data_IF_769451409130
#
_entry.id   IF_769451409130
#
_cell.length_a   1.000
_cell.length_b   1.000
_cell.length_c   1.000
_cell.angle_alpha   90.00
_cell.angle_beta   90.00
_cell.angle_gamma   90.00
#
_symmetry.space_group_name_H-M   'P 1'
#
loop_
_entity.id
_entity.type
_entity.pdbx_description
1 polymer ?
#
# COMPACT_ATOMS: atom_id res chain seq x y z
N UNK A 1 -59.09 9.66 -28.48
CA UNK A 1 -57.82 8.45 -28.31
C UNK A 1 -57.19 8.23 -28.99
N UNK A 2 -55.62 8.03 -29.36
CA UNK A 2 -54.32 7.99 -28.27
C UNK A 2 -53.61 8.55 -28.62
N UNK A 3 -52.48 9.51 -28.31
CA UNK A 3 -50.97 9.66 -28.83
C UNK A 3 -50.36 8.31 -28.35
N UNK A 4 -49.67 7.76 -29.72
CA UNK A 4 -48.54 6.66 -29.53
C UNK A 4 -47.29 7.52 -29.12
N UNK A 5 -46.41 7.20 -27.99
CA UNK A 5 -45.17 7.64 -27.40
C UNK A 5 -44.43 6.08 -27.69
N UNK A 6 -43.52 6.84 -28.72
CA UNK A 6 -41.93 5.66 -29.04
C UNK A 6 -41.09 5.76 -28.10
N UNK A 7 -41.04 4.71 -27.48
CA UNK A 7 -39.70 4.57 -26.49
C UNK A 7 -38.95 4.16 -27.40
N UNK A 8 -37.60 5.40 -27.06
CA UNK A 8 -36.10 5.09 -27.37
C UNK A 8 -35.49 4.08 -26.60
N UNK A 9 -34.78 3.04 -27.09
CA UNK A 9 -33.36 1.86 -26.95
C UNK A 9 -32.75 2.29 -25.47
N UNK A 10 -32.75 1.60 -24.57
CA UNK A 10 -32.34 2.02 -23.24
C UNK A 10 -30.51 2.02 -23.61
N UNK A 11 -29.74 0.62 -24.63
CA UNK A 11 -28.82 0.60 -24.79
C UNK A 11 -27.68 1.80 -25.25
N UNK A 12 -28.52 2.61 -26.01
CA UNK A 12 -27.67 4.02 -26.40
C UNK A 12 -27.04 4.57 -24.75
N UNK A 13 -28.09 4.73 -24.06
CA UNK A 13 -27.59 5.67 -22.38
C UNK A 13 -26.65 5.04 -21.95
N UNK A 14 -26.40 3.57 -22.08
CA UNK A 14 -25.20 2.80 -21.31
C UNK A 14 -23.77 2.76 -21.50
N UNK A 15 -23.64 2.84 -23.21
CA UNK A 15 -22.70 3.58 -23.89
C UNK A 15 -21.99 4.66 -23.03
N UNK A 16 -22.92 6.10 -23.20
CA UNK A 16 -22.51 7.42 -22.91
C UNK A 16 -21.94 7.59 -21.13
N UNK A 17 -22.59 6.94 -20.69
CA UNK A 17 -22.00 6.62 -18.74
C UNK A 17 -20.74 5.75 -19.07
N UNK A 18 -20.51 5.26 -20.24
CA UNK A 18 -18.71 4.93 -20.01
C UNK A 18 -17.55 5.79 -20.68
N UNK A 19 -18.39 6.21 -21.71
CA UNK A 19 -17.65 7.42 -22.50
C UNK A 19 -17.13 8.55 -21.84
N UNK A 20 -18.10 8.41 -20.95
CA UNK A 20 -17.96 9.80 -20.15
C UNK A 20 -16.57 9.61 -18.77
N UNK A 21 -16.45 9.16 -18.27
CA UNK A 21 -15.04 8.50 -17.62
C UNK A 21 -14.10 8.41 -18.24
N UNK A 22 -14.47 7.57 -19.31
CA UNK A 22 -13.05 7.04 -20.12
C UNK A 22 -13.05 9.26 -20.88
N UNK A 23 -13.35 10.02 -20.99
CA UNK A 23 -13.50 11.18 -21.71
C UNK A 23 -12.21 12.11 -20.56
N UNK A 24 -13.15 12.34 -19.41
CA UNK A 24 -12.54 12.90 -17.91
C UNK A 24 -11.19 12.40 -17.58
N UNK A 25 -10.83 10.71 -17.97
CA UNK A 25 -9.60 10.21 -17.93
C UNK A 25 -8.60 10.42 -18.42
N UNK A 26 -8.97 10.44 -19.85
CA UNK A 26 -8.49 10.80 -21.39
C UNK A 26 -7.82 12.81 -20.95
N UNK A 27 -8.89 13.54 -21.02
CA UNK A 27 -8.07 15.24 -20.41
C UNK A 27 -7.48 15.11 -19.65
N UNK A 28 -7.74 14.07 -18.33
CA UNK A 28 -6.94 14.35 -17.28
C UNK A 28 -5.33 13.86 -17.34
N UNK A 29 -4.98 12.53 -18.01
CA UNK A 29 -4.25 12.31 -18.86
C UNK A 29 -3.46 13.55 -19.88
N UNK A 30 -4.12 14.21 -20.22
CA UNK A 30 -3.91 15.15 -21.55
C UNK A 30 -3.18 16.31 -21.12
N UNK A 31 -4.13 17.03 -19.65
CA UNK A 31 -3.49 17.84 -18.93
C UNK A 31 -2.37 17.62 -18.21
N UNK A 32 -1.96 16.62 -17.85
CA UNK A 32 -0.85 16.19 -17.00
C UNK A 32 0.32 15.62 -17.96
N UNK A 33 0.04 14.88 -19.56
CA UNK A 33 0.97 15.11 -20.32
C UNK A 33 1.65 16.66 -21.13
N UNK A 34 0.68 17.33 -20.56
CA UNK A 34 0.97 19.14 -21.24
C UNK A 34 1.83 19.63 -19.93
N UNK A 35 1.42 19.29 -19.24
CA UNK A 35 1.75 19.88 -18.05
C UNK A 35 3.51 18.80 -17.49
N UNK A 36 3.33 18.02 -17.85
CA UNK A 36 4.98 17.23 -18.51
C UNK A 36 6.04 18.04 -19.22
N UNK A 37 5.03 17.87 -20.45
CA UNK A 37 5.72 18.35 -21.48
C UNK A 37 6.72 19.61 -21.85
N UNK A 38 5.63 20.48 -20.81
CA UNK A 38 6.05 22.17 -20.52
C UNK A 38 7.26 22.07 -19.83
N UNK A 39 8.03 20.73 -19.03
CA UNK A 39 9.00 20.38 -18.08
C UNK A 39 10.08 20.11 -19.11
N UNK A 40 10.22 19.83 -20.45
CA UNK A 40 10.92 19.10 -21.32
C UNK A 40 11.67 20.54 -21.49
N UNK A 41 13.14 20.50 -21.93
CA UNK A 41 13.72 21.91 -22.11
C UNK A 41 13.64 21.22 -23.69
N UNK A 42 13.74 21.98 -24.55
CA UNK A 42 14.18 22.08 -26.26
C UNK A 42 15.89 21.74 -26.15
N UNK A 43 16.51 20.30 -26.21
CA UNK A 43 18.04 20.33 -26.37
C UNK A 43 18.49 21.36 -26.95
N UNK A 44 19.03 22.13 -26.10
CA UNK A 44 20.34 23.52 -27.02
C UNK A 44 21.26 22.39 -27.89
N UNK A 45 21.03 23.11 -29.38
CA UNK A 45 21.77 22.64 -30.24
C UNK A 45 23.57 22.93 -29.84
N UNK A 46 24.59 21.43 -29.29
CA UNK A 46 25.74 21.65 -29.69
C UNK A 46 26.82 21.71 -28.18
N UNK A 47 27.08 19.95 -28.17
CA UNK A 47 28.45 19.81 -28.40
C UNK A 47 28.81 18.52 -28.77
N UNK A 48 29.74 18.68 -29.85
CA UNK A 48 30.28 17.69 -30.35
C UNK A 48 31.49 16.68 -29.44
N UNK A 49 31.37 15.41 -29.55
CA UNK A 49 32.27 14.63 -28.32
C UNK A 49 31.99 13.54 -28.62
N UNK A 50 33.23 12.41 -29.74
CA UNK A 50 33.91 11.52 -29.85
C UNK A 50 32.95 10.42 -29.00
N UNK A 51 32.78 8.86 -30.09
CA UNK A 51 32.47 7.39 -29.80
C UNK A 51 33.68 6.94 -29.42
N UNK A 52 33.65 6.08 -28.96
CA UNK A 52 34.72 4.66 -28.79
C UNK A 52 33.66 3.08 -28.87
N UNK A 53 34.46 2.58 -30.24
CA UNK A 53 33.76 1.43 -30.76
C UNK A 53 34.65 0.13 -29.67
N UNK A 54 33.51 -1.15 -30.05
CA UNK A 54 33.68 -2.19 -29.24
C UNK A 54 34.63 -2.90 -29.21
N UNK A 55 34.79 -3.81 -28.43
CA UNK A 55 36.02 -4.85 -28.26
C UNK A 55 35.35 -6.56 -28.06
N UNK A 56 35.73 -7.12 -28.50
CA UNK A 56 34.87 -8.59 -29.32
C UNK A 56 35.41 -9.29 -28.34
N UNK A 57 34.58 -10.88 -29.12
CA UNK A 57 34.25 -11.75 -26.96
C UNK A 57 34.85 -13.32 -27.45
N UNK A 58 34.49 -14.20 -26.18
CA UNK A 58 35.13 -15.25 -25.87
C UNK A 58 34.04 -15.79 -25.18
N UNK A 59 33.73 -17.26 -24.81
CA UNK A 59 33.19 -18.12 -25.35
C UNK A 59 31.99 -19.31 -24.67
N UNK A 60 31.67 -20.18 -25.10
CA UNK A 60 30.19 -21.10 -24.84
C UNK A 60 30.85 -22.25 -23.57
N UNK A 61 29.71 -22.34 -23.26
CA UNK A 61 29.67 -23.39 -22.13
C UNK A 61 29.67 -24.95 -22.49
N UNK A 62 30.43 -26.37 -22.11
CA UNK A 62 30.27 -27.44 -22.61
C UNK A 62 29.07 -28.40 -21.88
N UNK A 63 28.94 -29.33 -23.43
CA UNK A 63 27.53 -30.22 -22.65
C UNK A 63 27.90 -31.36 -22.89
N UNK A 64 27.63 -32.38 -21.58
CA UNK A 64 27.59 -33.71 -21.00
C UNK A 64 26.42 -34.51 -20.54
N UNK A 65 25.66 -34.62 -20.89
CA UNK A 65 24.96 -36.26 -21.91
C UNK A 65 25.34 -37.34 -20.81
N UNK A 66 23.78 -37.59 -19.60
CA UNK A 66 23.16 -38.96 -19.67
C UNK A 66 24.64 -40.35 -20.02
N UNK A 67 24.12 -41.34 -19.27
CA UNK A 67 22.62 -41.82 -19.03
C UNK A 67 22.62 -42.40 -17.43
N UNK A 68 21.43 -43.57 -17.59
CA UNK A 68 21.14 -44.11 -16.31
C UNK A 68 21.22 -45.38 -15.77
N UNK A 69 20.75 -45.95 -14.63
CA UNK A 69 21.00 -47.20 -14.24
C UNK A 69 19.64 -47.29 -12.82
N UNK A 70 18.08 -48.12 -13.54
CA UNK A 70 17.87 -49.34 -13.34
C UNK A 70 17.48 -49.85 -11.61
N UNK A 71 16.29 -50.13 -11.77
CA UNK A 71 16.02 -51.13 -10.46
C UNK A 71 16.32 -52.99 -10.43
N UNK A 72 15.55 -52.51 -9.15
CA UNK A 72 14.92 -54.00 -9.03
C UNK A 72 13.82 -53.90 -7.62
N UNK A 73 12.77 -54.30 -7.09
CA UNK A 73 12.13 -55.55 -6.76
C UNK A 73 10.94 -54.58 -6.05
N UNK A 74 9.64 -54.93 -5.50
CA UNK A 74 8.95 -55.86 -6.07
C UNK A 74 7.75 -56.64 -4.79
N UNK A 75 6.13 -56.51 -4.96
CA UNK A 75 5.40 -57.06 -4.05
C UNK A 75 5.44 -56.99 -2.76
N UNK A 76 4.24 -56.89 -1.74
CA UNK A 76 2.68 -56.60 -2.66
C UNK A 76 1.87 -56.62 -1.53
N UNK A 77 0.66 -55.82 -1.60
CA UNK A 77 -0.19 -56.81 -2.61
C UNK A 77 -1.42 -55.88 -2.38
N UNK A 78 -2.91 -57.06 -1.67
CA UNK A 78 -4.35 -56.24 -1.77
C UNK A 78 -5.01 -56.69 -0.53
N UNK A 79 -6.04 -55.62 0.10
CA UNK A 79 -7.36 -56.09 0.52
C UNK A 79 -8.31 -55.39 0.75
N UNK A 80 -9.43 -55.72 0.13
CA UNK A 80 -11.06 -54.88 0.59
C UNK A 80 -11.83 -55.65 0.84
N UNK A 81 -12.98 -55.00 2.32
CA UNK A 81 -13.48 -55.60 2.34
C UNK A 81 -14.59 -54.82 3.80
N UNK A 82 -16.07 -54.98 4.09
CA UNK A 82 -16.98 -54.69 4.68
C UNK A 82 -17.83 -55.62 5.59
N UNK A 83 -18.22 -55.69 6.26
CA UNK A 83 -19.71 -55.43 7.43
C UNK A 83 -19.34 -54.92 8.76
N UNK A 84 -20.76 -54.70 9.18
CA UNK A 84 -21.23 -54.08 10.21
C UNK A 84 -20.98 -54.89 11.44
N UNK A 85 -21.53 -53.93 12.63
CA UNK A 85 -21.99 -54.44 13.56
C UNK A 85 -22.08 -53.79 14.94
N UNK A 86 -23.49 -52.97 15.43
CA UNK A 86 -23.89 -52.59 16.36
C UNK A 86 -24.77 -53.41 17.35
N UNK A 87 -25.01 -53.16 18.76
CA UNK A 87 -25.30 -52.31 19.23
C UNK A 87 -25.28 -52.12 20.96
N UNK A 88 -25.09 -50.99 21.91
CA UNK A 88 -25.88 -51.01 22.97
C UNK A 88 -24.67 -51.28 24.46
N UNK A 89 -24.98 -50.31 25.20
CA UNK A 89 -24.51 -50.27 26.63
C UNK A 89 -24.47 -48.90 27.07
N UNK A 90 -25.52 -49.18 28.21
CA UNK A 90 -25.65 -47.92 29.29
C UNK A 90 -24.64 -47.41 29.60
N UNK A 91 -24.71 -46.16 30.13
CA UNK A 91 -23.70 -45.18 31.23
C UNK A 91 -23.92 -46.00 32.50
N UNK A 92 -22.51 -45.33 33.37
CA UNK A 92 -22.62 -44.47 34.61
C UNK A 92 -21.80 -43.28 34.45
N UNK A 93 -22.62 -42.32 34.96
CA UNK A 93 -20.93 -40.81 34.75
C UNK A 93 -19.82 -41.17 36.24
N UNK A 94 -18.87 -40.68 35.72
CA UNK A 94 -17.94 -40.57 36.45
C UNK A 94 -17.06 -39.17 36.06
N UNK A 95 -17.78 -37.84 36.55
CA UNK A 95 -17.08 -36.98 36.56
C UNK A 95 -15.74 -36.89 36.73
N UNK A 96 -14.13 -36.99 36.00
CA UNK A 96 -13.31 -36.95 36.62
C UNK A 96 -12.10 -35.56 36.22
N UNK A 97 -12.90 -34.46 37.45
CA UNK A 97 -11.99 -33.73 36.78
C UNK A 97 -10.56 -33.40 36.86
N UNK A 98 -10.31 -34.10 35.45
CA UNK A 98 -8.68 -33.85 35.19
C UNK A 98 -8.44 -32.42 34.85
N UNK A 99 -7.73 -31.61 35.78
CA UNK A 99 -7.29 -30.23 35.90
C UNK A 99 -6.17 -30.67 34.65
N UNK A 100 -6.28 -30.56 33.20
CA UNK A 100 -5.27 -30.38 32.36
C UNK A 100 -4.78 -28.42 32.72
N UNK A 101 -3.72 -28.73 32.13
CA UNK A 101 -3.66 -27.43 31.86
C UNK A 101 -4.53 -26.46 30.89
N UNK A 102 -4.36 -25.13 31.66
CA UNK A 102 -5.18 -24.58 30.27
C UNK A 102 -4.04 -24.21 29.39
N UNK A 103 -3.87 -25.17 27.93
CA UNK A 103 -3.27 -24.66 26.67
C UNK A 103 -4.13 -23.67 26.26
N UNK A 104 -3.74 -22.31 26.14
CA UNK A 104 -3.79 -21.05 26.16
C UNK A 104 -3.41 -21.94 24.68
N UNK A 105 -4.81 -22.16 23.52
CA UNK A 105 -4.50 -22.50 22.22
C UNK A 105 -3.21 -20.95 21.56
N UNK A 106 -2.49 -21.69 21.47
CA UNK A 106 -1.66 -20.40 20.69
C UNK A 106 -2.11 -20.06 19.36
N UNK A 107 -2.94 -19.33 19.31
CA UNK A 107 -3.35 -19.54 17.89
C UNK A 107 -2.64 -18.80 17.29
N UNK A 108 -1.42 -19.31 16.70
CA UNK A 108 -0.96 -19.38 15.10
C UNK A 108 -1.00 -17.83 14.59
N UNK A 109 -0.59 -16.84 14.62
CA UNK A 109 -0.16 -15.46 14.57
C UNK A 109 -0.61 -15.39 12.55
N UNK A 110 -1.57 -15.12 12.33
CA UNK A 110 -2.15 -15.60 11.09
C UNK A 110 -0.71 -14.65 9.99
N UNK A 111 -0.56 -15.69 9.00
CA UNK A 111 0.82 -15.57 8.29
C UNK A 111 1.20 -14.01 7.62
N UNK A 112 0.19 -13.68 7.15
CA UNK A 112 0.24 -12.05 6.96
C UNK A 112 0.73 -11.17 7.80
N UNK A 113 0.59 -11.39 9.55
CA UNK A 113 1.59 -11.00 10.13
C UNK A 113 3.12 -11.57 10.93
N UNK A 114 3.33 -12.52 10.41
CA UNK A 114 4.12 -12.91 10.60
C UNK A 114 5.52 -12.27 9.82
N UNK A 115 7.05 -12.70 10.10
CA UNK A 115 8.04 -12.09 9.52
C UNK A 115 8.10 -11.54 8.16
N UNK A 116 7.85 -12.41 7.28
CA UNK A 116 7.36 -12.42 5.75
C UNK A 116 5.92 -11.96 5.25
N UNK A 117 5.05 -12.05 6.32
CA UNK A 117 3.82 -11.28 5.61
C UNK A 117 3.97 -10.32 5.77
N UNK A 118 3.36 -9.62 4.35
CA UNK A 118 2.78 -8.22 4.24
C UNK A 118 2.72 -7.27 4.91
N UNK A 119 1.25 -7.32 6.04
CA UNK A 119 1.35 -7.04 7.22
C UNK A 119 2.58 -6.43 8.07
N UNK A 120 2.89 -7.78 8.55
CA UNK A 120 3.86 -7.87 9.35
C UNK A 120 5.36 -7.30 8.68
N UNK A 121 5.54 -7.43 7.84
CA UNK A 121 7.09 -6.30 7.72
C UNK A 121 6.63 -4.45 7.27
N UNK A 122 5.69 -4.42 7.02
CA UNK A 122 4.82 -3.20 7.27
C UNK A 122 4.81 -2.44 8.34
N UNK A 123 4.37 -3.17 9.55
CA UNK A 123 3.94 -2.78 10.85
C UNK A 123 5.94 -2.87 11.95
N UNK A 124 6.11 -3.81 11.16
CA UNK A 124 7.62 -3.96 11.48
C UNK A 124 8.82 -2.54 11.39
N UNK A 125 8.42 -2.34 10.25
CA UNK A 125 9.59 -1.16 9.44
C UNK A 125 8.59 0.23 9.94
N UNK A 126 7.37 0.15 10.37
CA UNK A 126 6.57 0.99 10.86
C UNK A 126 7.17 1.70 12.01
N UNK A 127 6.68 0.48 13.10
CA UNK A 127 7.61 0.50 14.92
C UNK A 127 9.03 0.76 14.51
N UNK A 128 9.78 0.25 13.92
CA UNK A 128 10.86 1.04 13.86
C UNK A 128 12.10 2.42 13.85
N UNK A 129 10.54 2.61 13.04
CA UNK A 129 10.73 4.19 12.60
C UNK A 129 10.64 4.83 13.77
N UNK A 130 10.25 4.59 14.67
CA UNK A 130 10.11 5.26 16.20
C UNK A 130 11.16 5.29 16.88
N UNK A 131 12.15 6.00 16.97
CA UNK A 131 13.55 5.65 17.77
C UNK A 131 13.61 5.62 19.28
N UNK A 132 14.38 5.01 19.75
CA UNK A 132 14.30 5.32 21.45
C UNK A 132 14.35 7.00 21.74
N UNK A 133 15.02 7.36 21.00
CA UNK A 133 15.34 8.84 21.30
C UNK A 133 14.24 9.55 21.27
N UNK A 134 13.09 9.30 20.79
CA UNK A 134 12.04 9.89 20.50
C UNK A 134 11.91 10.84 19.35
N UNK A 135 12.11 10.12 18.23
CA UNK A 135 12.35 11.00 16.98
C UNK A 135 12.01 10.05 16.19
N UNK A 136 11.88 10.22 14.79
CA UNK A 136 11.61 9.58 13.58
C UNK A 136 12.90 9.27 12.90
N UNK A 137 13.44 7.63 12.52
CA UNK A 137 14.08 7.38 11.64
C UNK A 137 13.79 6.78 10.45
N UNK A 138 14.59 7.65 9.57
CA UNK A 138 14.07 8.37 8.27
C UNK A 138 14.17 6.58 7.22
N UNK A 139 15.03 6.06 7.45
CA UNK A 139 15.10 4.79 6.56
C UNK A 139 13.91 3.55 6.86
N UNK A 140 13.48 3.73 8.35
CA UNK A 140 12.59 2.64 8.27
C UNK A 140 11.20 3.04 8.28
N UNK A 141 11.12 4.64 8.70
CA UNK A 141 9.36 5.17 8.15
C UNK A 141 9.42 4.54 6.30
N UNK A 142 10.50 4.96 5.58
CA UNK A 142 9.92 5.05 4.20
C UNK A 142 10.40 3.48 3.63
N UNK A 143 10.62 2.66 4.96
CA UNK A 143 10.72 1.22 4.77
C UNK A 143 9.27 0.61 4.41
N UNK A 144 8.22 0.94 5.91
CA UNK A 144 7.26 0.94 6.33
C UNK A 144 6.53 1.47 5.51
N UNK A 145 6.57 3.29 4.23
CA UNK A 145 6.05 3.31 3.37
C UNK A 145 6.08 2.43 1.85
N UNK A 146 6.94 1.98 1.72
CA UNK A 146 7.55 0.69 0.75
C UNK A 146 6.38 -0.32 0.76
N UNK A 147 6.51 -0.95 1.79
CA UNK A 147 5.37 -2.15 1.88
C UNK A 147 3.86 -1.40 2.00
N UNK A 148 3.65 -0.38 2.90
CA UNK A 148 2.03 0.03 2.71
C UNK A 148 2.09 0.71 0.79
N UNK A 149 2.91 0.70 0.32
CA UNK A 149 2.70 1.20 -1.20
C UNK A 149 2.34 -0.15 -2.15
N UNK A 150 3.51 -1.01 -1.33
CA UNK A 150 3.15 -2.57 -2.37
C UNK A 150 1.55 -2.85 -1.82
N UNK A 151 0.93 -2.91 -0.75
CA UNK A 151 -0.30 -2.96 -0.39
C UNK A 151 -1.60 -2.43 -0.97
N UNK A 152 -1.22 -0.83 -1.45
CA UNK A 152 -2.09 -0.19 -1.81
C UNK A 152 -2.14 -0.80 -3.64
N UNK A 153 -1.03 -1.63 -4.25
CA UNK A 153 -1.06 -1.41 -5.99
C UNK A 153 -1.45 -2.34 -6.56
N UNK A 154 -2.40 -3.38 -5.62
CA UNK A 154 -3.16 -4.42 -6.16
C UNK A 154 -4.42 -3.68 -6.05
N UNK A 155 -4.77 -2.38 -5.75
CA UNK A 155 -6.56 -1.75 -5.92
C UNK A 155 -6.40 -1.22 -7.41
N UNK A 156 -5.67 -1.83 -8.70
CA UNK A 156 -5.92 -1.24 -9.68
C UNK A 156 -5.35 -0.11 -10.25
N UNK A 157 -5.94 0.13 -11.72
CA UNK A 157 -4.93 1.17 -12.59
C UNK A 157 -5.97 2.30 -12.04
N UNK A 158 -7.39 2.10 -11.35
CA UNK A 158 -7.92 3.36 -10.54
C UNK A 158 -7.09 4.27 -9.62
N UNK A 159 -6.17 3.62 -9.02
CA UNK A 159 -5.25 3.75 -7.31
C UNK A 159 -3.99 4.05 -8.47
N UNK A 160 -3.37 3.70 -9.65
CA UNK A 160 -2.13 3.69 -9.80
C UNK A 160 -1.22 5.05 -9.98
N UNK A 161 -2.44 6.25 -10.16
CA UNK A 161 -1.90 7.34 -9.86
C UNK A 161 -1.61 7.97 -8.45
N UNK A 162 -2.36 7.33 -7.58
CA UNK A 162 -2.08 7.64 -6.22
C UNK A 162 -0.90 6.93 -5.32
N UNK A 163 -0.65 5.38 -6.17
CA UNK A 163 0.18 4.78 -5.74
C UNK A 163 1.77 5.27 -6.30
N UNK A 164 1.64 5.49 -7.62
CA UNK A 164 2.79 5.93 -8.22
C UNK A 164 3.38 7.61 -7.43
N UNK A 165 2.38 8.72 -6.85
CA UNK A 165 2.88 9.81 -6.41
C UNK A 165 3.21 9.72 -4.66
N UNK A 166 2.97 8.81 -4.18
CA UNK A 166 3.45 8.26 -2.99
C UNK A 166 5.03 7.30 -3.31
N UNK A 167 5.26 6.54 -4.38
CA UNK A 167 6.44 6.04 -4.81
C UNK A 167 6.95 7.05 -5.52
N UNK A 168 6.76 7.84 -6.15
CA UNK A 168 7.84 9.41 -6.59
C UNK A 168 8.51 9.83 -4.90
N UNK A 169 7.21 10.19 -4.42
CA UNK A 169 7.77 10.89 -2.88
C UNK A 169 8.69 9.94 -1.89
N UNK A 170 8.29 9.23 -2.06
CA UNK A 170 9.25 7.95 -1.40
C UNK A 170 10.79 7.48 -1.44
N UNK A 171 10.48 7.60 -2.80
CA UNK A 171 12.01 7.27 -3.79
C UNK A 171 12.93 8.84 -3.57
N UNK A 172 12.12 9.64 -4.01
CA UNK A 172 12.87 11.25 -4.16
C UNK A 172 13.37 11.48 -2.30
N UNK A 173 12.47 11.14 -1.19
CA UNK A 173 13.14 10.98 0.01
C UNK A 173 14.15 9.80 0.34
N UNK A 174 14.05 8.90 -0.13
CA UNK A 174 14.80 7.75 -0.05
C UNK A 174 16.49 8.23 -0.48
N UNK A 175 16.54 8.80 -2.07
CA UNK A 175 17.75 8.80 -2.61
C UNK A 175 18.39 10.13 -1.67
N UNK A 176 17.99 10.64 -0.61
CA UNK A 176 18.45 12.07 0.48
C UNK A 176 19.13 10.71 1.33
N UNK A 177 18.21 10.13 1.63
CA UNK A 177 18.82 9.10 3.04
C UNK A 177 20.29 8.34 2.37
N UNK A 178 20.48 7.95 1.30
CA UNK A 178 21.52 7.00 0.95
C UNK A 178 21.82 8.06 0.08
N UNK A 179 21.87 9.44 -0.20
CA UNK A 179 22.87 10.41 -0.76
C UNK A 179 24.35 11.09 0.05
N UNK A 180 24.64 11.80 -0.62
CA UNK A 180 25.85 13.23 -0.62
C UNK A 180 25.11 13.05 0.98
N UNK A 181 24.34 13.76 1.69
CA UNK A 181 23.76 14.36 2.51
C UNK A 181 23.00 13.68 3.39
N UNK A 182 22.88 11.90 3.36
CA UNK A 182 22.70 11.19 4.21
C UNK A 182 23.04 11.01 5.55
N UNK A 183 24.59 11.61 5.78
CA UNK A 183 24.71 12.19 7.30
C UNK A 183 22.93 12.84 7.84
N UNK A 184 23.20 13.97 7.30
CA UNK A 184 21.63 14.92 8.08
C UNK A 184 20.22 14.09 7.71
N UNK A 185 19.86 13.42 7.25
CA UNK A 185 18.78 12.73 6.71
C UNK A 185 18.16 11.33 7.42
N UNK A 186 19.24 11.16 8.71
CA UNK A 186 19.00 9.99 9.72
C UNK A 186 17.55 10.26 10.50
N UNK A 187 17.45 11.04 10.72
CA UNK A 187 15.86 11.46 11.49
C UNK A 187 15.23 12.58 11.29
N UNK A 188 14.33 12.64 11.22
CA UNK A 188 12.81 14.03 11.09
C UNK A 188 13.62 14.87 12.12
N UNK A 189 14.19 15.15 12.55
CA UNK A 189 15.20 16.30 13.66
C UNK A 189 16.16 16.66 13.11
N UNK A 190 17.23 15.51 12.69
CA UNK A 190 18.28 15.94 11.82
C UNK A 190 18.21 16.76 10.57
N UNK A 191 17.31 15.96 9.88
CA UNK A 191 16.54 16.61 9.05
C UNK A 191 15.92 17.61 8.72
N UNK A 192 15.59 17.82 9.31
CA UNK A 192 14.81 19.46 9.83
C UNK A 192 15.55 20.58 10.33
N UNK A 193 16.75 20.00 11.24
CA UNK A 193 17.69 21.26 11.50
C UNK A 193 18.34 21.38 10.26
N UNK A 194 18.96 20.34 9.49
CA UNK A 194 20.26 20.72 8.67
C UNK A 194 19.63 21.88 7.04
N UNK A 195 17.87 21.31 6.83
CA UNK A 195 17.03 22.02 6.20
C UNK A 195 16.71 23.23 6.20
N UNK A 196 16.48 23.86 7.56
CA UNK A 196 16.68 25.45 8.35
C UNK A 196 17.77 25.77 8.19
N UNK A 197 18.95 25.31 8.54
CA UNK A 197 20.10 26.08 8.33
C UNK A 197 20.83 26.44 7.40
N UNK A 198 20.66 24.81 5.97
CA UNK A 198 20.78 25.78 4.65
C UNK A 198 20.28 26.42 3.82
N UNK A 199 18.48 26.59 4.66
CA UNK A 199 17.74 27.29 4.00
C UNK A 199 16.92 26.65 2.37
N UNK A 200 17.31 25.33 2.64
CA UNK A 200 15.96 24.13 1.90
C UNK A 200 14.74 24.25 2.32
N UNK A 201 14.43 24.38 3.39
CA UNK A 201 12.95 24.64 4.31
C UNK A 201 12.32 25.36 3.75
N UNK A 202 11.10 25.35 3.27
CA UNK A 202 10.27 25.96 2.49
C UNK A 202 9.31 27.19 3.08
N UNK A 203 9.09 28.36 2.70
CA UNK A 203 7.66 28.98 3.64
C UNK A 203 6.57 28.33 3.73
N UNK A 204 6.23 28.77 4.54
CA UNK A 204 4.59 27.88 4.58
C UNK A 204 3.51 28.65 3.85
N UNK A 205 2.60 27.51 3.85
CA UNK A 205 1.56 28.36 2.36
C UNK A 205 2.75 28.37 0.85
N UNK A 206 3.85 28.45 0.46
CA UNK A 206 4.13 28.72 -1.02
C UNK A 206 4.90 27.35 -1.06
N UNK A 207 3.83 27.07 -2.28
CA UNK A 207 4.32 25.76 -3.20
C UNK A 207 5.75 26.22 -3.85
N UNK A 208 6.53 24.96 -4.42
CA UNK A 208 7.54 24.81 -4.49
C UNK A 208 7.30 25.27 -6.38
N UNK A 209 7.85 26.20 -7.03
CA UNK A 209 7.56 26.14 -8.51
C UNK A 209 7.95 24.70 -9.43
N UNK A 210 8.34 24.11 -8.80
CA UNK A 210 9.34 22.71 -8.83
C UNK A 210 9.44 21.85 -8.08
N UNK A 211 8.47 20.30 -7.91
CA UNK A 211 8.27 19.49 -7.43
C UNK A 211 9.39 18.71 -7.00
N UNK A 212 10.62 19.14 -7.93
CA UNK A 212 11.73 17.81 -7.50
C UNK A 212 12.93 18.68 -6.61
N UNK A 213 12.27 19.69 -6.51
CA UNK A 213 13.14 20.97 -5.38
C UNK A 213 12.47 21.06 -3.74
N UNK A 214 11.74 19.96 -4.04
CA UNK A 214 10.76 20.29 -2.56
C UNK A 214 11.31 19.97 -1.53
N UNK A 215 11.39 20.10 -0.62
CA UNK A 215 12.47 19.94 1.09
C UNK A 215 11.93 18.57 1.34
N UNK A 216 12.80 17.57 2.17
CA UNK A 216 12.44 16.28 2.49
C UNK A 216 11.46 16.43 3.49
N UNK A 217 11.50 17.68 4.57
CA UNK A 217 10.88 17.84 5.86
C UNK A 217 8.54 18.30 4.73
N UNK A 218 8.72 18.92 4.01
CA UNK A 218 7.92 19.34 2.98
C UNK A 218 7.58 17.79 2.09
N UNK A 219 8.08 16.91 1.86
CA UNK A 219 8.17 15.31 1.36
C UNK A 219 7.39 14.32 2.54
N UNK A 220 7.96 13.96 3.50
CA UNK A 220 7.77 13.60 4.99
C UNK A 220 6.59 14.20 5.21
N UNK A 221 5.84 15.61 5.33
CA UNK A 221 4.87 15.65 5.56
C UNK A 221 3.53 15.51 4.79
N UNK A 222 3.49 15.75 3.58
CA UNK A 222 3.00 14.99 2.19
C UNK A 222 2.56 13.58 2.63
N UNK A 223 3.68 12.69 2.59
CA UNK A 223 3.57 10.97 3.29
C UNK A 223 2.70 11.22 4.85
N UNK A 224 3.19 11.96 5.47
CA UNK A 224 2.62 11.55 7.07
C UNK A 224 1.18 11.76 6.50
N UNK A 225 0.70 12.99 5.54
CA UNK A 225 -0.51 12.80 5.65
C UNK A 225 -1.36 11.63 4.82
N UNK A 226 -0.75 10.75 4.27
CA UNK A 226 -1.15 9.84 3.61
C UNK A 226 -1.64 8.96 4.33
N UNK A 227 -0.84 8.99 5.31
CA UNK A 227 -0.31 8.28 6.45
C UNK A 227 -1.82 7.88 7.28
N UNK A 228 -2.12 8.90 7.72
CA UNK A 228 -3.62 9.28 8.06
C UNK A 228 -4.64 8.84 7.45
N UNK A 229 -5.06 8.82 6.02
CA UNK A 229 -5.68 8.07 5.42
C UNK A 229 -5.37 6.76 5.77
N UNK A 230 -4.78 5.99 5.12
CA UNK A 230 -4.37 4.84 4.80
C UNK A 230 -4.64 4.03 6.48
N UNK A 231 -4.49 4.75 7.58
CA UNK A 231 -4.80 4.44 8.95
C UNK A 231 -6.11 4.40 8.92
N UNK A 232 -6.89 5.28 8.70
CA UNK A 232 -8.40 5.50 8.81
C UNK A 232 -9.31 4.71 8.05
N UNK A 233 -8.59 4.35 6.95
CA UNK A 233 -8.69 3.34 5.54
C UNK A 233 -9.41 2.00 6.04
N UNK A 234 -8.25 1.83 6.50
CA UNK A 234 -7.59 0.15 7.02
C UNK A 234 -8.54 -0.10 8.05
N UNK A 235 -8.88 0.77 9.04
CA UNK A 235 -9.69 1.03 10.79
C UNK A 235 -11.23 0.57 10.07
N UNK A 236 -11.44 1.07 9.22
CA UNK A 236 -12.93 1.39 8.81
C UNK A 236 -13.38 0.07 8.06
N UNK A 237 -12.26 -0.56 7.38
CA UNK A 237 -12.48 -1.66 6.38
C UNK A 237 -12.52 -3.21 7.39
N UNK A 238 -11.42 -2.73 8.64
CA UNK A 238 -11.60 -3.79 9.97
C UNK A 238 -13.05 -3.49 10.56
N UNK A 239 -13.81 -2.48 10.52
CA UNK A 239 -14.79 -2.48 11.54
C UNK A 239 -16.05 -2.40 10.97
N UNK A 240 -16.08 -1.95 9.33
CA UNK A 240 -16.94 -2.17 8.82
C UNK A 240 -18.07 -3.37 9.12
N UNK A 241 -19.58 -3.41 9.81
CA UNK A 241 -20.67 -4.12 10.11
C UNK A 241 -21.10 -4.22 8.70
N UNK A 242 -21.54 -5.69 9.04
CA UNK A 242 -22.24 -6.61 7.64
C UNK A 242 -23.50 -5.42 7.64
N UNK A 243 -23.99 -5.68 6.35
CA UNK A 243 -24.72 -4.20 5.77
C UNK A 243 -24.68 -3.07 5.63
N UNK A 244 -23.60 -2.84 6.60
CA UNK A 244 -23.15 -1.54 6.56
C UNK A 244 -22.61 -0.55 5.09
N UNK A 245 -22.28 0.40 5.47
CA UNK A 245 -21.79 1.54 3.49
C UNK A 245 -20.11 0.38 3.22
N UNK A 246 -20.30 0.65 2.02
CA UNK A 246 -18.90 0.05 1.23
C UNK A 246 -17.84 0.42 1.61
N UNK A 247 -16.53 -0.26 1.82
CA UNK A 247 -15.65 -0.02 2.33
C UNK A 247 -14.84 1.40 1.38
N UNK A 248 -15.15 0.91 0.17
CA UNK A 248 -15.26 2.29 -1.25
C UNK A 248 -15.90 3.55 -0.37
N UNK A 249 -16.97 3.70 -0.25
CA UNK A 249 -17.58 4.80 0.78
C UNK A 249 -17.10 5.22 2.32
N UNK A 250 -16.59 4.14 2.82
CA UNK A 250 -15.50 4.52 4.09
C UNK A 250 -14.37 4.99 4.03
N UNK A 251 -13.26 4.66 3.03
CA UNK A 251 -12.12 4.82 2.81
C UNK A 251 -12.43 7.05 1.77
N UNK A 252 -13.23 6.79 1.19
CA UNK A 252 -13.76 8.21 0.80
C UNK A 252 -14.08 9.46 1.91
N UNK A 253 -14.97 8.96 2.82
CA UNK A 253 -15.03 9.52 3.99
C UNK A 253 -13.85 9.34 4.56
N UNK A 254 -13.11 8.98 4.80
CA UNK A 254 -11.46 9.19 5.23
C UNK A 254 -10.60 9.72 4.39
N UNK A 255 -10.92 9.59 3.33
CA UNK A 255 -9.96 10.93 2.42
C UNK A 255 -10.39 12.20 2.93
N UNK A 256 -12.15 12.53 2.92
CA UNK A 256 -12.70 13.78 3.21
C UNK A 256 -12.11 14.22 4.96
N UNK A 257 -11.61 13.40 5.62
CA UNK A 257 -11.16 13.66 6.84
C UNK A 257 -9.46 14.09 6.12
N UNK A 258 -8.67 13.06 5.83
CA UNK A 258 -7.63 13.13 6.03
C UNK A 258 -6.88 13.92 4.91
N UNK A 259 -7.01 13.88 3.20
CA UNK A 259 -6.38 14.35 2.39
C UNK A 259 -7.43 15.84 1.70
N UNK A 260 -8.41 15.93 1.46
CA UNK A 260 -9.19 16.32 1.17
C UNK A 260 -9.00 18.14 1.26
N UNK A 261 -8.68 18.20 2.76
CA UNK A 261 -8.03 19.56 3.03
C UNK A 261 -7.63 20.47 2.22
N UNK A 262 -6.42 19.16 2.24
CA UNK A 262 -4.97 19.78 1.12
C UNK A 262 -4.59 19.77 0.15
N UNK A 263 -5.88 19.23 -0.40
CA UNK A 263 -5.91 18.56 -1.74
C UNK A 263 -6.87 19.69 -2.67
N UNK A 264 -6.46 20.34 -3.80
CA UNK A 264 -7.14 21.56 -4.90
C UNK A 264 -8.60 20.71 -5.38
N UNK A 265 -9.62 21.23 -6.01
CA UNK A 265 -10.58 20.69 -5.91
C UNK A 265 -10.72 20.05 -6.89
N UNK A 266 -10.09 20.00 -8.08
CA UNK A 266 -9.93 18.63 -9.06
C UNK A 266 -9.52 17.74 -8.94
N UNK A 267 -8.43 17.53 -8.08
CA UNK A 267 -7.91 16.61 -7.43
C UNK A 267 -9.21 15.61 -6.35
N UNK A 268 -9.90 16.31 -5.65
CA UNK A 268 -11.09 15.85 -4.81
C UNK A 268 -11.70 15.31 -5.65
N UNK A 269 -12.71 15.86 -7.03
CA UNK A 269 -13.37 15.15 -7.62
C UNK A 269 -12.72 14.17 -8.33
N UNK A 270 -11.85 13.83 -8.78
CA UNK A 270 -10.75 12.30 -9.21
C UNK A 270 -10.85 11.58 -8.23
N UNK A 271 -10.32 11.74 -6.58
CA UNK A 271 -10.57 11.38 -5.84
C UNK A 271 -11.91 10.36 -5.58
N UNK A 272 -12.96 11.29 -5.35
CA UNK A 272 -14.38 10.79 -5.35
C UNK A 272 -15.03 9.63 -6.59
N UNK A 273 -14.21 10.27 -7.94
CA UNK A 273 -15.07 9.27 -8.77
C UNK A 273 -13.94 7.98 -8.46
N UNK A 274 -12.41 7.75 -8.30
CA UNK A 274 -11.65 6.47 -8.07
C UNK A 274 -12.59 5.76 -6.70
N UNK A 275 -13.11 6.32 -6.22
CA UNK A 275 -13.63 5.38 -5.04
C UNK A 275 -14.86 5.07 -4.99
N UNK A 276 -15.40 5.44 -6.54
CA UNK A 276 -16.67 4.34 -7.12
C UNK A 276 -16.22 2.86 -7.44
N UNK A 277 -14.33 3.12 -7.88
CA UNK A 277 -14.35 1.67 -8.16
C UNK A 277 -13.43 0.98 -7.28
N UNK A 278 -13.26 1.54 -5.49
CA UNK A 278 -13.03 1.03 -4.75
C UNK A 278 -13.25 -0.42 -4.80
N UNK A 279 -12.34 -1.59 -4.38
CA UNK A 279 -12.85 -2.84 -3.70
C UNK A 279 -13.77 -2.81 -2.63
N UNK A 280 -14.54 -4.05 -2.99
CA UNK A 280 -14.79 -4.30 -1.81
C UNK A 280 -14.57 -5.01 -0.37
N UNK A 281 -15.21 -5.36 0.75
CA UNK A 281 -14.18 -4.61 1.70
C UNK A 281 -13.79 -6.63 1.78
N UNK A 282 -14.45 -7.79 1.52
CA UNK A 282 -13.86 -8.74 0.90
C UNK A 282 -12.51 -8.93 0.38
N UNK A 283 -12.55 -8.47 -0.72
CA UNK A 283 -11.18 -8.39 -1.90
C UNK A 283 -9.96 -7.50 -1.12
N UNK A 284 -10.30 -6.70 -0.28
CA UNK A 284 -9.45 -5.97 0.85
C UNK A 284 -9.01 -6.83 2.18
N UNK A 285 -10.03 -7.39 2.38
CA UNK A 285 -9.22 -8.63 3.61
C UNK A 285 -8.43 -9.93 2.92
N UNK A 286 -8.83 -10.63 1.69
CA UNK A 286 -8.29 -11.37 1.51
C UNK A 286 -6.63 -10.64 0.71
N UNK A 287 -6.73 -9.48 -0.03
CA UNK A 287 -5.86 -8.94 0.05
C UNK A 287 -4.70 -8.28 0.90
N UNK A 288 -5.39 -8.08 1.67
CA UNK A 288 -4.26 -7.68 3.18
C UNK A 288 -4.04 -9.60 4.23
N UNK A 289 -4.57 -10.06 4.13
CA UNK A 289 -4.64 -11.48 4.59
C UNK A 289 -4.95 -12.92 3.73
N UNK A 290 -4.36 -13.34 3.16
CA UNK A 290 -4.68 -14.47 2.42
C UNK A 290 -5.25 -15.73 2.55
N UNK A 291 -6.09 -16.43 1.94
CA UNK A 291 -6.98 -17.33 2.61
C UNK A 291 -7.38 -17.69 4.40
N UNK A 292 -7.01 -16.66 4.99
CA UNK A 292 -7.72 -16.33 6.23
C UNK A 292 -9.02 -16.47 6.68
N UNK A 293 -9.40 -16.66 7.63
CA UNK A 293 -11.20 -16.45 7.96
C UNK A 293 -11.00 -15.19 8.13
N UNK A 294 -12.11 -14.40 8.31
CA UNK A 294 -12.32 -12.59 7.61
C UNK A 294 -12.53 -12.29 9.05
N UNK A 295 -12.58 -13.17 10.26
CA UNK A 295 -12.41 -12.19 11.50
C UNK A 295 -10.81 -12.54 11.88
N UNK A 296 -10.00 -13.26 11.12
CA UNK A 296 -8.64 -12.98 11.56
C UNK A 296 -8.16 -12.25 10.55
N UNK A 297 -8.43 -11.52 9.32
CA UNK A 297 -8.23 -11.18 8.49
C UNK A 297 -8.24 -9.40 8.71
N UNK A 298 -9.71 -9.32 9.27
CA UNK A 298 -10.03 -7.87 10.09
C UNK A 298 -9.23 -7.75 11.60
N UNK A 299 -9.10 -8.60 11.93
CA UNK A 299 -8.25 -8.54 13.23
C UNK A 299 -6.75 -8.01 13.22
N UNK A 300 -5.95 -8.80 12.07
CA UNK A 300 -4.79 -7.99 11.40
C UNK A 300 -4.76 -6.84 10.83
N UNK A 301 -5.97 -6.31 10.26
CA UNK A 301 -6.05 -4.78 9.51
C UNK A 301 -6.32 -4.17 10.46
N UNK A 302 -6.99 -4.57 11.93
CA UNK A 302 -6.90 -3.47 12.84
C UNK A 302 -5.52 -3.47 13.33
N UNK A 303 -5.25 -4.55 14.01
CA UNK A 303 -3.31 -4.32 14.58
C UNK A 303 -2.57 -3.99 13.44
N UNK A 304 -2.94 -3.84 12.30
CA UNK A 304 -1.69 -2.65 11.56
C UNK A 304 -2.83 -1.58 11.38
N UNK A 305 -3.72 -0.83 11.46
CA UNK A 305 -4.25 0.18 11.68
C UNK A 305 -4.09 0.83 12.77
N UNK A 306 -4.17 0.47 13.89
CA UNK A 306 -3.32 1.22 15.76
C UNK A 306 -2.05 1.28 15.66
N UNK A 307 -1.23 -0.05 14.68
CA UNK A 307 0.46 0.66 14.27
C UNK A 307 0.56 1.87 13.61
N UNK A 308 -0.36 2.06 12.49
CA UNK A 308 -0.33 3.60 11.77
C UNK A 308 -0.77 4.10 12.40
N UNK A 309 -1.91 4.44 13.61
CA UNK A 309 -1.87 5.30 14.19
C UNK A 309 -1.06 5.41 15.21
N UNK A 310 -0.24 5.03 15.72
CA UNK A 310 0.75 5.11 17.09
C UNK A 310 2.02 6.05 16.13
N UNK A 311 2.49 5.83 15.42
CA UNK A 311 2.92 6.11 14.39
C UNK A 311 2.86 7.85 13.96
N UNK A 312 1.34 7.61 13.51
CA UNK A 312 0.95 8.99 12.69
C UNK A 312 0.67 10.04 14.28
N UNK A 313 0.48 9.40 15.50
CA UNK A 313 -0.38 10.62 16.83
C UNK A 313 1.72 11.01 17.20
N UNK A 314 2.36 10.14 17.38
CA UNK A 314 4.18 10.34 17.61
C UNK A 314 4.81 11.08 16.36
N UNK A 315 4.49 11.13 15.01
CA UNK A 315 5.01 12.02 13.89
C UNK A 315 4.31 13.04 14.17
N UNK A 316 3.18 13.08 14.27
CA UNK A 316 2.52 14.59 14.47
C UNK A 316 2.85 15.33 14.82
N UNK A 317 3.13 15.09 16.59
CA UNK A 317 4.08 16.04 17.54
C UNK A 317 5.02 16.23 17.19
N UNK A 318 5.56 15.88 16.63
CA UNK A 318 7.40 15.60 16.46
C UNK A 318 7.31 17.25 15.20
N UNK A 319 6.42 17.20 14.26
CA UNK A 319 6.04 18.15 13.02
C UNK A 319 5.66 19.46 13.78
N UNK A 320 4.58 19.09 14.69
CA UNK A 320 3.93 20.34 15.76
C UNK A 320 4.80 20.94 16.09
N UNK A 321 5.75 20.76 16.97
CA UNK A 321 6.94 21.01 17.66
C UNK A 321 8.30 21.64 16.74
N UNK A 322 8.09 21.27 15.53
CA UNK A 322 9.34 21.63 14.81
C UNK A 322 8.36 22.65 13.72
N UNK A 323 6.92 23.37 14.44
CA UNK A 323 6.53 23.99 12.95
C UNK A 323 6.34 23.99 11.64
N UNK A 324 6.16 22.46 11.58
CA UNK A 324 6.15 21.72 10.39
C UNK A 324 4.88 21.54 8.94
N UNK A 325 3.90 21.69 10.41
CA UNK A 325 2.60 20.95 9.93
C UNK A 325 1.93 22.04 8.87
N UNK A 326 2.64 23.22 8.51
CA UNK A 326 2.37 23.97 7.68
C UNK A 326 2.84 24.30 6.32
N UNK A 327 4.22 23.52 6.60
CA UNK A 327 4.77 23.29 4.94
C UNK A 327 4.17 23.05 3.42
N UNK A 328 3.21 22.61 3.39
CA UNK A 328 2.62 21.78 2.43
C UNK A 328 0.82 22.07 2.33
#
# INVERSE_FOLDING_TARGET
AAMGFTLRPLARQRRLHHAIPLAIFALLLLYFSAQSLREWPLPSSGQRGTLPRPSEPMAPPSILTAPPHLSPGALSGCGSGAQSCTPEGLLPFQVQQKSGPLEVLEREEPPCLGPQGMLGRMMRAFRASLNPEGDVELSQYLAGWRELVRFLTPLGSVFAFATSEASTKVTALETRVRGLDAAHYKSLAAMTAWERQTGLLERPGTAPRDSARSSGSRTMLLLHRALRWSQLCLHRVATGKLGGPDAGVQCSDAYGTALAPHHPWLIRQAARLAFLAFPGRDRLLELACPRTRETEARAALLRTASTLEEVYNRTQGLLAERGLLHLA
#
